data_IF_914350309905
#
_entry.id   IF_914350309905
#
_cell.length_a   1.000
_cell.length_b   1.000
_cell.length_c   1.000
_cell.angle_alpha   90.00
_cell.angle_beta   90.00
_cell.angle_gamma   90.00
#
_symmetry.space_group_name_H-M   'P 1'
#
loop_
_entity.id
_entity.type
_entity.pdbx_description
1 polymer ?
#
# COMPACT_ATOMS: atom_id res chain seq x y z
N UNK A 1 14.90 2.10 19.57
CA UNK A 1 15.07 3.33 20.80
C UNK A 1 15.67 4.06 19.74
N UNK A 2 14.83 4.92 18.84
CA UNK A 2 15.38 5.89 18.07
C UNK A 2 15.89 7.39 18.24
N UNK A 3 16.68 7.28 18.61
CA UNK A 3 17.50 8.58 18.54
C UNK A 3 17.22 9.74 17.72
N UNK A 4 16.38 10.36 17.78
CA UNK A 4 15.87 11.75 16.68
C UNK A 4 17.13 12.33 16.68
N UNK A 5 17.56 12.15 15.95
CA UNK A 5 18.55 13.56 15.76
C UNK A 5 18.08 14.34 15.02
N UNK A 6 17.83 15.96 14.09
CA UNK A 6 17.16 16.52 13.76
C UNK A 6 17.48 16.08 11.90
N UNK A 7 16.82 15.75 11.67
CA UNK A 7 16.88 15.42 10.27
C UNK A 7 17.48 16.52 9.24
N UNK A 8 18.74 16.34 8.74
CA UNK A 8 19.35 17.86 8.16
C UNK A 8 19.57 17.18 6.19
N UNK A 9 19.80 18.08 5.36
CA UNK A 9 20.29 17.84 3.98
C UNK A 9 21.12 16.76 4.22
N UNK A 10 22.26 17.03 4.71
CA UNK A 10 23.68 16.46 5.56
C UNK A 10 23.61 15.16 5.65
N UNK A 11 22.39 14.80 6.89
CA UNK A 11 22.07 13.44 7.52
C UNK A 11 20.16 13.26 7.45
N UNK A 12 19.61 12.92 6.05
CA UNK A 12 18.80 12.40 5.78
C UNK A 12 17.79 11.38 6.90
N UNK A 13 18.89 10.63 6.90
CA UNK A 13 18.46 9.26 7.43
C UNK A 13 18.12 8.31 6.53
N UNK A 14 16.99 7.76 6.90
CA UNK A 14 16.13 7.26 5.75
C UNK A 14 15.50 7.62 4.61
N UNK A 15 15.35 8.96 4.87
CA UNK A 15 14.84 9.83 3.80
C UNK A 15 15.83 10.35 2.45
N UNK A 16 14.95 10.95 1.61
CA UNK A 16 15.18 11.42 0.34
C UNK A 16 16.01 12.78 0.57
N UNK A 17 17.31 13.10 0.62
CA UNK A 17 17.74 14.24 0.90
C UNK A 17 16.78 15.07 0.28
N UNK A 18 16.44 15.31 -0.89
CA UNK A 18 15.58 16.38 -2.19
C UNK A 18 14.31 16.23 -1.42
N UNK A 19 13.68 15.33 -1.04
CA UNK A 19 12.37 15.57 0.11
C UNK A 19 12.77 16.46 0.87
N UNK A 20 13.81 16.10 1.88
CA UNK A 20 14.07 16.61 2.98
C UNK A 20 14.43 18.32 2.88
N UNK A 21 15.14 18.74 1.63
CA UNK A 21 15.44 20.22 1.49
C UNK A 21 14.21 20.65 0.98
N UNK A 22 13.14 20.01 0.37
CA UNK A 22 11.85 20.66 -0.35
C UNK A 22 10.96 21.09 0.73
N UNK A 23 10.69 20.24 2.06
CA UNK A 23 10.08 20.43 3.38
C UNK A 23 11.03 21.41 4.26
N UNK A 24 12.22 21.49 3.90
CA UNK A 24 12.87 22.56 5.31
C UNK A 24 13.15 23.68 4.59
N UNK A 25 13.46 24.16 3.38
CA UNK A 25 14.41 25.00 3.00
C UNK A 25 13.21 26.57 2.98
N UNK A 26 13.11 27.48 2.84
CA UNK A 26 12.36 28.48 2.71
C UNK A 26 12.43 28.95 0.83
N UNK A 27 13.45 28.10 -0.32
CA UNK A 27 13.44 28.58 -1.79
C UNK A 27 12.01 27.75 -2.44
N UNK A 28 11.79 28.60 -3.26
CA UNK A 28 10.73 27.71 -3.72
C UNK A 28 10.56 26.19 -4.29
N UNK A 29 9.90 25.49 -4.66
CA UNK A 29 9.76 24.02 -4.72
C UNK A 29 10.23 23.91 -5.97
N UNK A 30 9.61 24.46 -6.54
CA UNK A 30 10.39 24.25 -8.76
C UNK A 30 12.03 24.10 -8.68
N UNK A 31 12.31 25.23 -7.64
CA UNK A 31 13.72 25.15 -8.02
C UNK A 31 14.60 24.50 -7.52
N UNK A 32 14.32 23.71 -6.54
CA UNK A 32 14.97 22.57 -5.85
C UNK A 32 14.35 21.43 -6.38
N UNK A 33 13.36 21.14 -7.04
CA UNK A 33 13.11 20.24 -7.93
C UNK A 33 13.85 19.98 -9.34
N UNK A 34 13.97 21.09 -9.97
CA UNK A 34 14.85 21.39 -11.07
C UNK A 34 15.69 21.40 -11.07
N UNK A 35 16.44 21.99 -9.89
CA UNK A 35 18.44 21.53 -9.41
C UNK A 35 18.38 20.38 -9.03
N UNK A 36 17.46 19.19 -8.43
CA UNK A 36 17.66 18.05 -7.87
C UNK A 36 17.48 17.05 -8.89
N UNK A 37 16.88 17.45 -10.35
CA UNK A 37 16.68 16.41 -11.31
C UNK A 37 17.67 16.86 -12.38
N UNK A 38 18.64 17.97 -11.95
CA UNK A 38 19.72 18.19 -12.68
C UNK A 38 19.56 19.08 -14.19
N UNK A 39 18.25 19.23 -14.37
CA UNK A 39 17.86 19.86 -15.26
C UNK A 39 18.40 21.33 -15.19
N UNK A 40 18.69 22.23 -16.38
CA UNK A 40 19.26 23.45 -16.64
C UNK A 40 18.55 24.37 -15.97
N UNK A 41 19.32 25.88 -15.47
CA UNK A 41 18.72 26.59 -14.93
C UNK A 41 17.35 27.30 -15.90
N UNK A 42 16.05 27.63 -15.92
CA UNK A 42 14.88 27.71 -16.55
C UNK A 42 14.95 29.48 -15.86
N UNK A 43 14.75 30.45 -16.84
CA UNK A 43 14.23 31.47 -16.49
C UNK A 43 13.41 31.38 -15.64
N UNK A 44 13.00 31.81 -14.33
CA UNK A 44 11.63 32.10 -14.20
C UNK A 44 11.01 33.98 -14.45
N UNK A 45 9.47 33.45 -14.89
CA UNK A 45 8.92 34.47 -14.84
C UNK A 45 8.19 35.39 -13.03
N UNK A 46 7.94 36.53 -12.80
CA UNK A 46 7.95 36.92 -11.49
C UNK A 46 6.61 36.50 -11.00
N UNK A 47 5.34 35.82 -11.68
CA UNK A 47 4.13 35.68 -11.76
C UNK A 47 4.40 33.68 -12.13
N UNK A 48 5.12 33.41 -11.49
CA UNK A 48 4.90 31.74 -11.28
C UNK A 48 4.20 31.97 -10.06
N UNK A 49 3.36 31.83 -10.23
CA UNK A 49 2.20 31.16 -8.97
C UNK A 49 2.61 29.47 -8.52
N UNK A 50 3.51 28.84 -8.44
CA UNK A 50 3.82 27.57 -8.58
C UNK A 50 3.62 26.81 -7.63
N UNK A 51 4.10 27.56 -6.23
CA UNK A 51 3.91 26.65 -5.11
C UNK A 51 3.84 27.62 -4.17
N UNK A 52 3.12 26.92 -2.91
CA UNK A 52 2.58 27.30 -1.59
C UNK A 52 3.97 28.74 -0.99
N UNK A 53 5.01 28.43 -1.63
CA UNK A 53 6.06 29.50 -1.21
C UNK A 53 6.11 31.10 -2.19
N UNK A 54 5.36 30.34 -3.21
CA UNK A 54 5.67 31.52 -4.52
C UNK A 54 4.16 32.60 -4.05
N UNK A 55 3.29 31.63 -3.63
CA UNK A 55 2.09 32.12 -3.93
C UNK A 55 1.28 32.06 -2.67
N UNK A 56 1.47 33.19 -1.20
CA UNK A 56 0.82 32.91 0.05
C UNK A 56 -0.58 32.35 -0.19
N UNK A 57 -1.52 32.52 -1.16
CA UNK A 57 -2.61 32.05 -1.53
C UNK A 57 -3.30 30.91 -1.21
N UNK A 58 -1.65 29.83 -1.88
CA UNK A 58 -2.09 28.25 -1.64
C UNK A 58 -1.59 28.27 -0.58
N UNK A 59 -1.17 28.77 0.80
CA UNK A 59 -1.48 28.59 1.96
C UNK A 59 -2.97 28.53 2.43
N UNK A 60 -2.47 26.85 3.24
CA UNK A 60 -4.28 26.81 3.64
C UNK A 60 -4.03 27.46 5.19
N UNK A 61 -5.03 28.41 5.19
CA UNK A 61 -5.66 28.86 6.18
C UNK A 61 -6.58 28.25 6.69
N UNK A 62 -5.90 26.45 7.52
CA UNK A 62 -6.64 25.71 8.10
C UNK A 62 -5.85 25.42 9.77
N UNK A 63 -6.58 26.13 10.43
CA UNK A 63 -6.13 25.44 11.71
C UNK A 63 -6.65 23.98 12.12
N UNK A 64 -5.54 23.05 11.74
CA UNK A 64 -5.87 21.47 11.68
C UNK A 64 -6.07 21.49 13.15
N UNK A 65 -7.32 21.03 13.49
CA UNK A 65 -7.99 20.48 14.82
C UNK A 65 -7.37 19.32 14.79
N UNK A 66 -6.19 19.00 16.22
CA UNK A 66 -6.58 17.41 16.35
C UNK A 66 -7.43 16.26 16.52
N UNK A 67 -8.52 15.78 15.93
CA UNK A 67 -9.28 14.98 16.39
C UNK A 67 -8.78 13.77 16.95
N UNK A 68 -8.92 13.71 18.55
CA UNK A 68 -8.44 12.47 18.68
C UNK A 68 -9.82 11.41 18.68
N UNK A 69 -9.36 10.76 18.00
CA UNK A 69 -10.40 9.43 17.37
C UNK A 69 -9.49 8.28 18.36
N UNK A 70 -10.97 8.27 19.72
CA UNK A 70 -10.63 7.19 20.08
C UNK A 70 -10.56 5.94 19.06
N UNK A 71 -9.11 5.19 18.81
CA UNK A 71 -9.85 4.06 17.97
C UNK A 71 -10.91 3.03 18.35
N UNK A 72 -11.76 3.05 17.26
CA UNK A 72 -12.79 2.35 17.86
C UNK A 72 -12.18 0.85 18.61
N UNK A 73 -13.17 0.80 19.64
CA UNK A 73 -12.50 -0.68 20.69
C UNK A 73 -12.24 -1.75 19.14
N UNK A 74 -10.61 -2.11 19.35
CA UNK A 74 -10.43 -3.06 18.50
C UNK A 74 -11.39 -4.25 18.46
N UNK A 75 -11.77 -4.73 17.73
CA UNK A 75 -12.36 -5.99 17.86
C UNK A 75 -11.16 -6.86 18.02
N UNK A 76 -11.11 -7.30 19.46
CA UNK A 76 -9.80 -8.04 20.07
C UNK A 76 -9.61 -9.06 18.69
N UNK A 77 -8.21 -8.75 18.62
CA UNK A 77 -8.23 -10.22 17.53
C UNK A 77 -8.32 -11.86 17.69
N UNK A 78 -9.36 -11.87 16.81
CA UNK A 78 -9.74 -13.38 16.57
C UNK A 78 -8.62 -13.91 16.13
N UNK A 79 -8.67 -14.98 17.34
CA UNK A 79 -7.64 -15.92 17.60
C UNK A 79 -7.46 -16.68 15.71
N UNK A 80 -6.94 -15.91 14.97
CA UNK A 80 -6.00 -16.46 13.92
C UNK A 80 -5.12 -17.04 14.09
N UNK A 81 -4.86 -18.04 13.73
CA UNK A 81 -3.88 -19.54 13.55
C UNK A 81 -2.62 -18.51 13.05
N UNK A 82 -1.45 -18.47 13.98
CA UNK A 82 -0.47 -17.41 13.21
C UNK A 82 0.42 -18.74 12.12
N UNK A 83 0.30 -18.14 10.89
CA UNK A 83 1.13 -18.86 9.66
C UNK A 83 2.40 -19.68 10.32
N UNK A 84 2.83 -20.45 10.57
CA UNK A 84 4.12 -21.52 10.73
C UNK A 84 4.86 -20.77 9.64
N UNK A 85 6.30 -20.82 10.00
CA UNK A 85 7.35 -20.77 9.27
C UNK A 85 7.62 -21.08 7.74
N UNK A 86 7.25 -22.55 8.06
CA UNK A 86 7.19 -23.19 6.64
C UNK A 86 6.22 -22.94 5.98
N UNK A 87 4.49 -22.28 6.18
CA UNK A 87 3.19 -21.83 5.53
C UNK A 87 3.55 -20.87 5.23
N UNK A 88 4.94 -19.84 5.53
CA UNK A 88 4.77 -18.39 5.19
C UNK A 88 6.30 -18.71 4.21
N UNK A 89 7.10 -19.36 4.23
CA UNK A 89 8.13 -19.69 2.96
C UNK A 89 7.16 -20.58 2.16
N UNK A 90 6.24 -20.94 2.00
CA UNK A 90 5.58 -22.05 0.70
C UNK A 90 4.48 -20.83 0.15
N UNK A 91 3.74 -19.53 1.19
CA UNK A 91 2.59 -18.91 0.55
C UNK A 91 4.08 -18.27 -0.61
N UNK A 92 5.04 -17.33 0.09
CA UNK A 92 6.09 -17.00 -0.56
C UNK A 92 6.28 -17.77 -1.92
N UNK A 93 7.08 -18.39 -2.33
CA UNK A 93 7.36 -19.49 -3.22
C UNK A 93 6.31 -19.55 -4.46
N UNK A 94 5.12 -19.54 -3.86
CA UNK A 94 3.63 -20.24 -4.64
C UNK A 94 3.67 -18.39 -5.16
N UNK A 95 3.52 -17.24 -4.40
CA UNK A 95 3.30 -15.89 -4.83
C UNK A 95 4.24 -15.70 -6.20
N UNK A 96 5.75 -15.83 -6.03
CA UNK A 96 7.18 -15.78 -6.11
C UNK A 96 6.61 -16.66 -8.14
N UNK A 97 6.39 -17.99 -7.93
CA UNK A 97 5.74 -18.35 -8.94
C UNK A 97 4.88 -17.78 -9.63
N UNK A 98 3.81 -17.22 -9.12
CA UNK A 98 2.46 -16.90 -9.70
C UNK A 98 2.87 -15.37 -10.69
N UNK A 99 3.81 -14.68 -9.73
CA UNK A 99 4.32 -13.49 -10.32
C UNK A 99 4.94 -13.84 -11.25
N UNK A 100 6.04 -14.08 -11.68
CA UNK A 100 6.94 -15.17 -12.78
C UNK A 100 5.70 -15.33 -13.88
N UNK A 101 4.81 -16.13 -13.64
CA UNK A 101 3.85 -16.70 -14.75
C UNK A 101 2.84 -15.78 -15.22
N UNK A 102 2.36 -14.55 -14.32
CA UNK A 102 1.47 -13.26 -14.60
C UNK A 102 2.34 -12.65 -15.19
N UNK A 103 3.56 -12.46 -15.21
CA UNK A 103 4.21 -11.04 -16.10
C UNK A 103 4.91 -12.02 -16.96
N UNK A 104 4.89 -12.75 -17.74
CA UNK A 104 5.02 -13.47 -18.62
C UNK A 104 3.84 -13.57 -19.84
N UNK A 105 2.53 -13.76 -19.06
CA UNK A 105 1.73 -14.24 -20.06
C UNK A 105 1.05 -12.25 -20.13
N UNK A 106 1.05 -11.25 -18.95
CA UNK A 106 0.12 -10.31 -19.20
C UNK A 106 0.88 -8.93 -19.46
N UNK A 107 2.43 -8.77 -18.80
CA UNK A 107 2.93 -7.58 -18.60
C UNK A 107 4.30 -7.62 -19.75
N UNK A 108 5.03 -9.02 -19.71
CA UNK A 108 6.47 -8.63 -20.78
C UNK A 108 6.03 -8.30 -22.10
N UNK A 109 4.81 -8.61 -22.60
CA UNK A 109 4.49 -8.09 -24.25
C UNK A 109 4.33 -6.48 -23.82
N UNK A 110 3.51 -6.19 -23.24
CA UNK A 110 3.45 -4.15 -22.72
C UNK A 110 4.32 -3.61 -22.57
N UNK A 111 5.14 -4.75 -21.43
CA UNK A 111 6.35 -3.44 -20.72
C UNK A 111 7.49 -4.55 -21.04
N UNK A 112 8.46 -4.21 -21.85
CA UNK A 112 9.26 -5.10 -22.40
C UNK A 112 10.44 -5.02 -21.38
N UNK A 113 10.65 -3.89 -20.94
CA UNK A 113 11.56 -3.07 -19.76
C UNK A 113 11.46 -3.66 -18.40
N UNK A 114 9.97 -4.04 -18.03
CA UNK A 114 9.90 -4.03 -16.86
C UNK A 114 10.05 -5.91 -16.29
N UNK A 115 11.21 -5.99 -15.27
CA UNK A 115 11.37 -7.10 -14.69
C UNK A 115 10.18 -7.73 -13.76
N UNK A 116 10.26 -9.32 -13.71
CA UNK A 116 9.09 -9.81 -12.95
C UNK A 116 9.27 -8.63 -11.61
N UNK A 117 10.26 -8.81 -11.06
CA UNK A 117 10.28 -7.64 -9.63
C UNK A 117 9.81 -6.46 -9.73
N UNK A 118 10.03 -5.65 -10.73
CA UNK A 118 9.67 -4.63 -10.93
C UNK A 118 8.21 -4.29 -10.88
N UNK A 119 7.60 -5.58 -11.24
CA UNK A 119 6.20 -6.36 -10.97
C UNK A 119 5.55 -5.68 -9.33
N UNK A 120 6.19 -6.25 -8.58
CA UNK A 120 6.10 -6.44 -7.19
C UNK A 120 7.34 -6.99 -6.69
N UNK A 121 7.98 -5.97 -6.10
CA UNK A 121 9.42 -6.57 -5.23
C UNK A 121 9.10 -7.70 -4.16
N UNK A 122 10.20 -8.31 -4.03
CA UNK A 122 10.55 -9.87 -2.73
C UNK A 122 10.01 -9.10 -1.76
N UNK A 123 9.85 -7.97 -1.54
CA UNK A 123 9.80 -7.34 0.06
C UNK A 123 8.15 -7.43 0.40
N UNK A 124 7.67 -6.88 -0.45
CA UNK A 124 5.89 -6.82 -0.78
C UNK A 124 5.04 -8.06 -0.46
N UNK A 125 5.80 -9.53 -1.27
CA UNK A 125 5.69 -10.45 -1.40
C UNK A 125 5.97 -11.44 -0.22
N UNK A 126 7.10 -11.12 1.14
CA UNK A 126 7.33 -11.54 2.05
C UNK A 126 6.51 -10.87 2.98
N UNK A 127 6.10 -9.72 2.83
CA UNK A 127 5.20 -8.96 4.02
C UNK A 127 3.55 -10.00 4.00
N UNK A 128 3.19 -10.18 2.51
CA UNK A 128 1.97 -10.66 2.55
C UNK A 128 2.09 -11.99 2.93
N UNK A 129 2.95 -12.92 2.75
CA UNK A 129 3.13 -14.17 3.08
C UNK A 129 3.14 -14.04 4.61
N UNK A 130 3.58 -13.33 5.48
CA UNK A 130 3.24 -13.41 6.85
C UNK A 130 2.32 -12.56 7.34
N UNK A 131 1.64 -11.93 6.57
CA UNK A 131 0.24 -11.33 7.20
C UNK A 131 -0.90 -11.72 6.59
N UNK A 132 -0.71 -12.86 5.87
CA UNK A 132 -1.94 -13.87 5.20
C UNK A 132 -3.43 -14.19 5.63
N UNK A 133 -3.21 -14.38 7.38
CA UNK A 133 -4.05 -13.79 8.28
C UNK A 133 -4.78 -12.67 8.57
N UNK A 134 -4.13 -11.75 8.09
CA UNK A 134 -4.96 -10.34 8.04
C UNK A 134 -5.35 -9.81 7.04
N UNK A 135 -5.67 -10.42 5.19
CA UNK A 135 -5.96 -9.84 4.74
C UNK A 135 -7.13 -10.87 4.14
N UNK A 136 -8.33 -10.17 4.28
CA UNK A 136 -10.08 -10.65 4.10
C UNK A 136 -10.18 -9.95 2.93
N UNK A 137 -9.64 -8.94 2.69
CA UNK A 137 -9.89 -8.04 1.20
C UNK A 137 -8.60 -7.09 0.84
N UNK A 138 -8.69 -6.51 -0.94
CA UNK A 138 -8.36 -6.44 -1.48
C UNK A 138 -7.11 -4.98 -0.63
N UNK A 139 -8.31 -4.10 -0.15
CA UNK A 139 -7.88 -3.29 1.36
C UNK A 139 -7.18 -3.64 1.79
N UNK A 140 -7.28 -4.45 2.53
CA UNK A 140 -6.42 -4.87 3.97
C UNK A 140 -4.80 -5.11 3.41
N UNK A 141 -4.86 -6.23 1.63
CA UNK A 141 -3.83 -6.03 0.94
C UNK A 141 -2.84 -5.31 0.68
N UNK A 142 -3.39 -3.79 0.44
CA UNK A 142 -2.99 -2.59 0.20
C UNK A 142 -1.85 -2.02 1.50
N UNK A 143 -2.14 -2.39 2.78
CA UNK A 143 -1.25 -1.86 3.84
C UNK A 143 -0.23 -2.45 3.72
N UNK A 144 0.00 -3.58 3.23
CA UNK A 144 1.64 -4.82 3.55
C UNK A 144 2.37 -4.47 1.83
N UNK A 145 2.15 -3.72 1.15
CA UNK A 145 2.54 -3.77 -0.74
C UNK A 145 2.23 -2.16 -0.69
N UNK A 146 3.64 -2.17 -1.46
CA UNK A 146 4.20 -1.11 -2.29
C UNK A 146 3.60 -0.49 -4.00
N UNK A 147 2.79 -1.45 -4.59
CA UNK A 147 2.45 -1.96 -6.08
C UNK A 147 2.30 -0.51 -7.09
N UNK A 148 3.27 -0.63 -8.10
CA UNK A 148 2.50 0.96 -8.53
C UNK A 148 1.30 0.88 -9.59
N UNK A 149 1.60 -0.43 -10.02
CA UNK A 149 0.25 -0.81 -10.85
C UNK A 149 -0.88 -1.59 -9.54
N UNK A 150 -0.99 -0.75 -8.68
CA UNK A 150 -2.15 -1.33 -7.95
C UNK A 150 -3.98 -1.29 -7.89
N UNK A 151 -4.05 -0.85 -9.15
CA UNK A 151 -5.34 -1.17 -10.10
C UNK A 151 -5.42 -2.56 -10.72
N UNK A 152 -4.65 -2.74 -11.06
CA UNK A 152 -4.48 -3.50 -12.14
C UNK A 152 -3.76 -5.02 -12.12
N UNK A 153 -2.83 -5.20 -10.41
CA UNK A 153 -2.70 -6.11 -10.69
C UNK A 153 -3.60 -6.74 -9.37
N UNK A 154 -3.81 -6.25 -8.45
CA UNK A 154 -4.42 -6.24 -7.14
C UNK A 154 -5.68 -7.47 -7.05
N UNK A 155 -6.53 -7.40 -8.20
CA UNK A 155 -7.43 -8.17 -7.86
C UNK A 155 -6.64 -10.38 -8.03
N UNK A 156 -6.02 -9.92 -9.12
CA UNK A 156 -5.29 -11.05 -9.72
C UNK A 156 -4.33 -11.42 -8.28
N UNK A 157 -3.73 -10.44 -8.13
CA UNK A 157 -2.95 -10.76 -6.86
C UNK A 157 -4.04 -11.67 -5.88
N UNK A 158 -5.15 -11.22 -5.51
CA UNK A 158 -5.86 -11.17 -4.02
C UNK A 158 -6.22 -12.75 -4.53
N UNK A 159 -6.67 -12.68 -5.49
CA UNK A 159 -7.21 -14.29 -5.69
C UNK A 159 -6.03 -15.46 -6.09
N UNK A 160 -4.96 -14.81 -6.48
CA UNK A 160 -4.00 -15.61 -6.28
C UNK A 160 -3.43 -16.31 -4.60
N UNK A 161 -3.58 -15.18 -3.60
CA UNK A 161 -3.33 -15.47 -2.39
C UNK A 161 -4.48 -16.33 -1.72
N UNK A 162 -5.83 -15.79 -1.83
CA UNK A 162 -6.76 -16.79 -1.57
C UNK A 162 -6.74 -17.96 -2.13
N UNK A 163 -6.13 -18.74 -3.25
CA UNK A 163 -6.56 -19.83 -3.50
C UNK A 163 -4.78 -20.39 -2.94
N UNK A 164 -3.80 -19.88 -2.60
CA UNK A 164 -2.84 -20.11 -2.01
C UNK A 164 -2.76 -20.86 -0.91
N UNK A 165 -3.94 -19.51 -0.07
CA UNK A 165 -4.28 -19.39 1.66
C UNK A 165 -5.30 -20.88 1.73
N UNK A 166 -6.35 -21.29 -0.02
CA UNK A 166 -7.17 -22.03 0.36
C UNK A 166 -6.63 -23.68 0.38
N UNK A 167 -5.46 -23.98 -0.26
CA UNK A 167 -5.26 -24.88 -0.42
C UNK A 167 -4.47 -25.55 0.81
N UNK A 168 -3.79 -24.32 1.64
CA UNK A 168 -2.84 -25.05 2.95
C UNK A 168 -3.81 -24.90 3.68
N UNK A 169 -5.47 -25.16 3.55
CA UNK A 169 -6.75 -24.83 4.84
C UNK A 169 -6.43 -23.72 5.81
N UNK A 170 -5.57 -22.43 5.16
CA UNK A 170 -5.47 -21.51 5.97
C UNK A 170 -6.59 -20.38 6.07
N UNK A 171 -7.76 -20.29 5.62
CA UNK A 171 -8.59 -20.13 5.51
C UNK A 171 -9.66 -20.10 6.76
N UNK A 172 -9.89 -19.28 7.89
CA UNK A 172 -10.91 -19.78 8.48
C UNK A 172 -12.20 -20.10 8.17
N UNK A 173 -12.78 -21.26 8.51
CA UNK A 173 -14.39 -22.04 8.51
C UNK A 173 -15.37 -20.66 7.82
N UNK A 174 -15.48 -20.61 6.81
CA UNK A 174 -16.42 -19.66 6.39
C UNK A 174 -17.80 -20.08 6.76
N UNK A 175 -17.96 -19.93 8.27
CA UNK A 175 -19.78 -20.42 8.51
C UNK A 175 -20.96 -19.23 7.58
N UNK A 176 -21.14 -20.32 6.07
CA UNK A 176 -21.84 -19.68 5.41
C UNK A 176 -22.99 -19.90 6.40
N UNK A 177 -23.67 -18.74 7.48
CA UNK A 177 -24.98 -18.60 7.85
C UNK A 177 -25.76 -18.99 6.44
N UNK A 178 -26.18 -20.25 6.01
CA UNK A 178 -27.60 -20.62 5.43
C UNK A 178 -28.71 -19.30 5.85
N UNK A 179 -29.23 -18.83 4.53
CA UNK A 179 -30.07 -17.83 5.00
C UNK A 179 -31.27 -18.49 5.35
N UNK A 180 -31.64 -18.41 6.82
CA UNK A 180 -33.04 -18.89 7.70
C UNK A 180 -34.04 -18.55 6.37
N UNK A 181 -34.80 -19.28 5.83
CA UNK A 181 -35.71 -18.80 4.94
C UNK A 181 -37.10 -18.96 6.56
N UNK A 182 -36.79 -17.24 7.01
CA UNK A 182 -38.27 -17.43 7.07
C UNK A 182 -39.48 -17.33 6.76
N UNK A 183 -40.32 -18.86 6.88
CA UNK A 183 -41.77 -18.97 6.10
C UNK A 183 -42.65 -17.61 6.41
N UNK A 184 -42.93 -16.97 4.98
CA UNK A 184 -43.55 -16.12 5.65
C UNK A 184 -45.09 -16.58 5.91
N UNK A 185 -45.37 -15.92 7.17
CA UNK A 185 -46.59 -15.76 8.17
C UNK A 185 -47.71 -16.11 7.95
N UNK A 186 -48.15 -15.80 6.42
CA UNK A 186 -49.57 -15.78 5.99
C UNK A 186 -50.00 -17.35 5.94
N UNK A 187 -49.05 -18.50 5.99
CA UNK A 187 -49.77 -19.64 5.45
C UNK A 187 -50.30 -20.61 6.89
N UNK A 188 -50.33 -20.05 7.83
CA UNK A 188 -50.92 -19.98 9.16
C UNK A 188 -51.78 -19.36 9.34
N UNK A 189 -53.32 -19.75 8.72
CA UNK A 189 -54.18 -19.30 9.20
C UNK A 189 -54.85 -20.72 8.05
N UNK A 190 -56.11 -21.04 9.02
CA UNK A 190 -57.23 -22.57 8.52
C UNK A 190 -58.14 -21.43 7.23
#
# INVERSE_FOLDING_TARGET
MWKGGEISMENPGDQDPGMVELIQSDECAEVIIQRRLENPPHVRHPSDDCCNRCDPTLHMEREYQWIEVDPAPSTGPKSTKNSTEAQRKTIYNKLVAWRLVHWRQYWKQRWPSYGPKSLIPDSDLEDLSTHTSKIFCIEDMRRYTHIAHWLDLSPSLFDALQNICGELNLLPDVVIEEPTVEEPQWKRRK
#
